data_IF_621203540248
#
_entry.id   IF_621203540248
#
_cell.length_a   1.000
_cell.length_b   1.000
_cell.length_c   1.000
_cell.angle_alpha   90.00
_cell.angle_beta   90.00
_cell.angle_gamma   90.00
#
_symmetry.space_group_name_H-M   'P 1'
#
loop_
_entity.id
_entity.type
_entity.pdbx_description
1 polymer ?
#
# COMPACT_ATOMS: atom_id res chain seq x y z
N UNK A 1 -0.11 -32.05 11.82
CA UNK A 1 -0.26 -31.40 10.61
C UNK A 1 -0.10 -30.13 10.23
N UNK A 2 0.36 -29.16 10.60
CA UNK A 2 0.64 -27.61 10.38
C UNK A 2 -0.20 -27.59 9.33
N UNK A 3 -1.25 -26.87 8.93
CA UNK A 3 -1.59 -26.63 7.61
C UNK A 3 -1.24 -25.01 7.52
N UNK A 4 0.39 -25.05 6.89
CA UNK A 4 0.42 -23.61 6.86
C UNK A 4 -0.04 -22.56 5.94
N UNK A 5 -0.93 -21.37 6.61
CA UNK A 5 -1.68 -20.57 6.01
C UNK A 5 -0.63 -19.82 4.78
N UNK A 6 -1.15 -20.18 3.31
CA UNK A 6 -1.46 -19.34 2.25
C UNK A 6 -1.23 -17.77 2.31
N UNK A 7 -0.31 -17.18 1.72
CA UNK A 7 -1.06 -15.58 1.56
C UNK A 7 -2.12 -15.84 0.28
N UNK A 8 -3.01 -15.40 0.63
CA UNK A 8 -4.02 -15.29 -0.86
C UNK A 8 -4.41 -13.97 -0.94
N UNK A 9 -3.78 -12.71 -0.10
CA UNK A 9 -4.23 -11.04 -1.05
C UNK A 9 -2.98 -10.57 -0.19
N UNK A 10 -3.03 -9.62 -0.73
CA UNK A 10 -1.90 -8.07 -0.31
C UNK A 10 -2.52 -6.85 -0.45
N UNK A 11 -2.33 -5.64 0.60
CA UNK A 11 -2.87 -4.98 1.17
C UNK A 11 -1.67 -4.14 1.44
N UNK A 12 -1.17 -3.09 0.92
CA UNK A 12 -0.04 -1.92 1.52
C UNK A 12 -0.23 -0.95 1.44
N UNK A 13 0.61 0.40 1.94
CA UNK A 13 0.80 1.60 1.70
C UNK A 13 2.28 1.94 2.10
N UNK A 14 2.43 2.78 1.44
CA UNK A 14 3.58 3.43 1.43
C UNK A 14 3.77 4.82 2.20
N UNK A 15 4.65 4.88 3.64
CA UNK A 15 5.09 5.96 4.64
C UNK A 15 5.23 7.18 3.42
N UNK A 16 5.91 7.25 2.62
CA UNK A 16 6.66 8.17 2.25
C UNK A 16 5.94 8.49 0.95
N UNK A 17 5.34 9.40 0.23
CA UNK A 17 4.99 9.63 -0.80
C UNK A 17 5.89 10.40 -1.98
N UNK A 18 5.67 9.88 -2.83
CA UNK A 18 6.68 10.78 -4.13
C UNK A 18 7.16 12.16 -4.46
N UNK A 19 6.08 12.91 -3.25
CA UNK A 19 6.62 14.50 -3.15
C UNK A 19 7.28 14.53 -2.10
N UNK A 20 8.01 13.24 -1.30
CA UNK A 20 8.34 13.46 -0.26
C UNK A 20 8.21 13.62 0.69
N UNK A 21 6.82 13.85 0.91
CA UNK A 21 5.74 14.19 2.36
C UNK A 21 5.55 12.84 2.60
N UNK A 22 5.30 12.63 4.04
CA UNK A 22 4.63 11.43 4.78
C UNK A 22 3.31 10.89 4.36
N UNK A 23 2.49 10.35 4.56
CA UNK A 23 1.42 9.77 4.55
C UNK A 23 0.55 10.78 5.22
N UNK A 24 -0.45 10.91 4.41
CA UNK A 24 -1.37 11.75 5.49
C UNK A 24 -2.24 10.91 6.55
N UNK A 25 -2.64 11.99 7.50
CA UNK A 25 -3.66 11.43 8.40
C UNK A 25 -4.47 10.85 7.91
N UNK A 26 -5.98 10.51 8.47
CA UNK A 26 -7.22 9.85 7.57
C UNK A 26 -7.46 8.41 7.20
N UNK A 27 -8.58 8.25 6.42
CA UNK A 27 -8.47 7.08 6.12
C UNK A 27 -7.79 6.39 4.43
N UNK A 28 -7.58 5.36 4.05
CA UNK A 28 -6.98 4.95 3.09
C UNK A 28 -7.87 3.84 2.51
N UNK A 29 -8.38 4.24 1.33
CA UNK A 29 -8.67 2.91 0.58
C UNK A 29 -7.56 2.16 -0.09
N UNK A 30 -7.09 1.16 0.38
CA UNK A 30 -6.26 0.45 0.00
C UNK A 30 -6.75 -0.60 -1.13
N UNK A 31 -5.63 -0.82 -2.44
CA UNK A 31 -6.00 -2.12 -3.09
C UNK A 31 -6.03 -2.98 -2.82
N UNK A 32 -6.47 -4.40 -3.27
CA UNK A 32 -6.66 -5.82 -2.78
C UNK A 32 -6.25 -6.38 -3.58
N UNK A 33 -4.54 -6.81 -3.92
CA UNK A 33 -4.11 -7.56 -4.90
C UNK A 33 -4.00 -9.42 -4.72
N UNK A 34 -4.10 -9.86 -5.93
CA UNK A 34 -4.39 -10.59 -5.92
C UNK A 34 -2.89 -11.69 -6.77
N UNK A 35 -2.39 -12.24 -6.86
CA UNK A 35 -1.04 -12.85 -6.96
C UNK A 35 -0.48 -14.50 -6.37
N UNK A 36 -0.01 -14.90 -7.28
CA UNK A 36 1.46 -16.01 -6.30
C UNK A 36 1.89 -15.89 -5.49
N UNK A 37 1.96 -16.73 -4.55
CA UNK A 37 2.15 -16.58 -3.07
C UNK A 37 3.51 -15.61 -2.92
N UNK A 38 4.39 -16.57 -3.88
CA UNK A 38 5.84 -15.90 -4.03
C UNK A 38 5.92 -14.64 -4.75
N UNK A 39 5.13 -14.20 -5.23
CA UNK A 39 4.61 -12.90 -6.25
C UNK A 39 4.63 -11.68 -5.29
N UNK A 40 3.92 -12.32 -3.73
CA UNK A 40 3.00 -11.05 -3.34
C UNK A 40 3.93 -10.84 -2.27
N UNK A 41 4.97 -11.85 -2.10
CA UNK A 41 6.54 -11.22 -1.04
C UNK A 41 7.25 -10.55 -1.70
N UNK A 42 7.05 -10.65 -2.85
CA UNK A 42 8.25 -9.44 -3.18
C UNK A 42 8.04 -8.58 -3.35
N UNK A 43 8.50 -7.54 -2.75
CA UNK A 43 8.75 -6.16 -2.57
C UNK A 43 8.99 -5.15 -3.46
N UNK A 44 9.70 -5.31 -4.54
CA UNK A 44 9.62 -4.75 -5.65
C UNK A 44 8.68 -5.04 -7.03
N UNK A 45 8.34 -5.98 -6.61
CA UNK A 45 6.88 -6.09 -7.41
C UNK A 45 6.30 -5.33 -7.32
N UNK A 46 5.54 -5.61 -5.69
CA UNK A 46 3.83 -4.63 -5.19
C UNK A 46 4.51 -3.05 -5.14
N UNK A 47 5.24 -2.74 -4.68
CA UNK A 47 6.01 -1.49 -4.73
C UNK A 47 5.93 -0.59 -5.62
N UNK A 48 5.81 -1.14 -6.46
CA UNK A 48 5.58 -0.47 -8.57
C UNK A 48 4.40 -0.34 -8.71
N UNK A 49 3.93 -0.94 -7.85
CA UNK A 49 1.82 -0.81 -8.16
C UNK A 49 1.36 0.49 -7.38
N UNK A 50 0.20 0.81 -7.46
CA UNK A 50 -0.65 1.95 -6.81
C UNK A 50 -1.01 0.81 -5.97
N UNK A 51 -1.01 1.92 -3.95
CA UNK A 51 -1.27 1.22 -2.75
C UNK A 51 -2.62 1.62 -3.01
N UNK A 52 -3.08 2.85 -3.08
CA UNK A 52 -4.53 3.15 -2.79
C UNK A 52 -5.73 3.08 -4.16
N UNK A 53 -6.94 3.55 -3.93
CA UNK A 53 -7.57 3.23 -5.21
C UNK A 53 -7.53 4.68 -6.23
N UNK A 54 -7.27 5.89 -4.68
CA UNK A 54 -6.88 7.29 -5.87
C UNK A 54 -5.70 7.31 -6.47
N UNK A 55 -4.64 6.60 -5.84
CA UNK A 55 -3.10 6.36 -6.41
C UNK A 55 -3.53 5.81 -8.16
N UNK A 56 -4.71 4.82 -7.77
CA UNK A 56 -4.97 4.00 -9.45
C UNK A 56 -5.79 5.19 -10.47
N UNK A 57 -6.83 5.54 -9.93
CA UNK A 57 -7.46 6.39 -10.25
C UNK A 57 -6.67 7.39 -10.97
N UNK A 58 -5.70 8.24 -10.42
CA UNK A 58 -4.35 9.32 -10.91
C UNK A 58 -4.15 8.71 -12.64
N UNK A 59 -3.55 7.52 -12.34
CA UNK A 59 -2.96 6.69 -13.09
C UNK A 59 -3.81 6.24 -14.52
N UNK A 60 -4.83 6.76 -14.12
CA UNK A 60 -6.15 6.27 -15.66
C UNK A 60 -6.69 4.77 -15.35
N UNK A 61 -6.78 4.21 -14.37
CA UNK A 61 -7.13 2.83 -14.06
C UNK A 61 -8.37 3.14 -13.55
N UNK A 62 -9.43 2.71 -13.45
CA UNK A 62 -10.97 2.59 -12.94
C UNK A 62 -11.22 1.74 -12.44
N UNK A 63 -11.36 1.77 -10.90
CA UNK A 63 -12.10 0.13 -10.60
C UNK A 63 -13.31 0.23 -10.65
N UNK A 64 -14.23 1.00 -11.30
CA UNK A 64 -15.39 0.86 -11.26
C UNK A 64 -15.69 0.51 -13.20
N UNK A 65 -16.53 -0.61 -13.08
CA UNK A 65 -17.60 -1.02 -14.29
C UNK A 65 -16.46 -2.11 -15.28
N UNK A 66 -15.15 -2.17 -15.11
CA UNK A 66 -14.30 -2.93 -16.02
C UNK A 66 -13.90 -4.37 -15.54
N UNK A 67 -14.11 -5.51 -15.44
CA UNK A 67 -13.59 -6.39 -14.92
C UNK A 67 -12.36 -6.84 -14.53
N UNK A 68 -11.67 -8.24 -14.04
CA UNK A 68 -11.15 -7.87 -13.24
C UNK A 68 -9.47 -6.77 -13.64
N UNK A 69 -9.25 -5.83 -13.28
CA UNK A 69 -7.85 -5.86 -14.33
C UNK A 69 -6.61 -6.36 -13.37
N UNK A 70 -5.96 -6.47 -14.07
CA UNK A 70 -4.58 -7.13 -14.05
C UNK A 70 -3.88 -5.76 -14.70
N UNK A 71 -2.65 -5.48 -13.46
CA UNK A 71 -1.85 -4.64 -12.95
C UNK A 71 -0.60 -5.65 -13.27
N UNK A 72 0.22 -5.44 -14.67
CA UNK A 72 1.57 -6.22 -14.00
C UNK A 72 1.22 -8.10 -14.02
N UNK A 73 1.57 -8.41 -13.30
CA UNK A 73 1.02 -9.77 -12.70
C UNK A 73 0.77 -10.21 -11.49
N UNK A 74 0.07 -9.05 -11.11
CA UNK A 74 -0.91 -9.19 -9.92
C UNK A 74 -2.32 -8.52 -10.72
N UNK A 75 -3.61 -8.90 -9.81
CA UNK A 75 -5.03 -8.81 -9.72
C UNK A 75 -5.66 -8.24 -9.04
N UNK A 76 -6.44 -7.11 -9.45
CA UNK A 76 -6.77 -6.10 -8.07
C UNK A 76 -8.38 -6.96 -7.88
N UNK A 77 -8.35 -7.48 -6.87
CA UNK A 77 -9.79 -7.45 -6.05
C UNK A 77 -10.89 -6.95 -6.12
N UNK A 78 -11.69 -7.26 -5.96
CA UNK A 78 -13.10 -6.16 -5.90
C UNK A 78 -13.53 -6.47 -4.37
N UNK A 79 -12.98 -7.34 -3.55
CA UNK A 79 -12.76 -6.75 -2.16
C UNK A 79 -12.24 -5.34 -1.74
N UNK A 80 -13.10 -4.60 -0.37
CA UNK A 80 -12.56 -3.56 0.21
C UNK A 80 -11.92 -3.35 0.95
N UNK A 81 -10.85 -2.87 1.39
CA UNK A 81 -9.92 -2.87 2.52
C UNK A 81 -9.77 -1.25 2.81
N UNK A 82 -9.92 -1.06 4.02
CA UNK A 82 -9.73 0.61 4.22
C UNK A 82 -9.03 0.09 5.91
N UNK A 83 -7.84 0.77 5.81
CA UNK A 83 -7.26 1.49 7.12
C UNK A 83 -7.48 3.11 7.08
N UNK A 84 -7.15 3.55 8.85
CA UNK A 84 -7.08 4.71 9.22
C UNK A 84 -5.99 4.73 9.83
N UNK A 85 -5.30 5.68 9.41
CA UNK A 85 -3.47 6.25 10.15
C UNK A 85 -3.56 7.91 10.32
N UNK A 86 -2.72 7.70 12.12
CA UNK A 86 -2.07 9.00 12.07
C UNK A 86 -0.79 9.18 12.19
N UNK A 87 0.16 9.60 11.82
CA UNK A 87 1.27 9.62 11.74
C UNK A 87 1.69 10.71 13.28
N UNK A 88 2.11 10.27 13.82
CA UNK A 88 3.16 11.10 15.43
C UNK A 88 4.57 11.34 14.68
N UNK A 89 5.05 12.30 14.53
CA UNK A 89 6.58 13.04 14.62
C UNK A 89 7.14 12.77 16.25
N UNK A 90 7.37 11.66 16.35
CA UNK A 90 8.52 12.07 17.12
C UNK A 90 9.65 12.61 17.43
N UNK A 91 9.58 13.92 18.53
CA UNK A 91 10.84 14.12 18.55
C UNK A 91 12.17 13.89 19.63
N UNK A 92 12.90 13.02 19.18
CA UNK A 92 14.31 12.47 20.03
C UNK A 92 15.10 13.16 20.14
N UNK A 93 15.18 13.86 21.22
CA UNK A 93 16.30 14.65 21.15
C UNK A 93 17.85 14.11 21.91
N UNK A 94 18.54 13.94 21.48
CA UNK A 94 19.59 12.82 21.84
C UNK A 94 21.08 14.10 21.65
N UNK A 95 21.47 15.24 22.55
CA UNK A 95 22.68 15.58 22.36
C UNK A 95 22.73 16.93 21.67
N UNK A 96 21.95 17.74 21.94
CA UNK A 96 21.59 19.14 21.16
C UNK A 96 21.54 19.20 19.81
N UNK A 97 21.39 18.36 18.75
CA UNK A 97 21.19 18.34 17.56
C UNK A 97 20.27 18.09 17.16
N UNK A 98 19.53 18.89 16.69
CA UNK A 98 17.55 18.88 16.42
C UNK A 98 17.72 18.03 14.69
N UNK A 99 16.91 16.42 14.83
CA UNK A 99 16.56 15.93 13.86
C UNK A 99 15.38 15.80 14.36
N UNK A 100 14.42 16.64 13.18
CA UNK A 100 13.26 16.89 13.09
C UNK A 100 13.35 15.51 11.80
N UNK A 101 12.53 14.68 12.65
CA UNK A 101 11.80 13.55 11.65
C UNK A 101 10.63 13.49 10.71
N UNK A 102 11.03 14.54 9.97
CA UNK A 102 9.42 14.88 8.81
C UNK A 102 10.50 16.15 7.58
#
# INVERSE_FOLDING_TARGET
KDKSEKIFALAFVKLMRYDGTTLRDGEHDLIVYKAEAKKLEDFSTYLSLPSTKIELEEKGHSTAGKGMQNLGSCTISKDSFQISTLVCSTKLTQNDVHWDLC
#
